data_IF_776088992681
#
_entry.id   IF_776088992681
#
_cell.length_a   1.000
_cell.length_b   1.000
_cell.length_c   1.000
_cell.angle_alpha   90.00
_cell.angle_beta   90.00
_cell.angle_gamma   90.00
#
_symmetry.space_group_name_H-M   'P 1'
#
loop_
_entity.id
_entity.type
_entity.pdbx_description
1 polymer ?
#
# COMPACT_ATOMS: atom_id res chain seq x y z
N UNK A 1 13.85 52.17 -32.22
CA UNK A 1 12.98 51.46 -31.10
C UNK A 1 13.13 50.02 -31.63
N UNK A 2 13.74 48.97 -31.15
CA UNK A 2 13.93 47.94 -30.93
C UNK A 2 12.47 47.28 -30.58
N UNK A 3 12.17 46.60 -31.16
CA UNK A 3 10.64 45.84 -31.23
C UNK A 3 11.19 44.53 -30.61
N UNK A 4 10.94 44.57 -28.99
CA UNK A 4 11.42 42.94 -28.09
C UNK A 4 9.96 42.98 -27.88
N UNK A 5 10.49 41.60 -28.81
CA UNK A 5 9.12 40.45 -29.09
C UNK A 5 9.48 39.45 -27.71
N UNK A 6 8.49 39.85 -26.72
CA UNK A 6 8.68 39.02 -25.68
C UNK A 6 7.71 37.53 -26.16
N UNK A 7 8.27 36.52 -25.64
CA UNK A 7 8.18 35.62 -26.02
C UNK A 7 7.33 34.83 -24.78
N UNK A 8 6.32 34.75 -24.46
CA UNK A 8 5.87 34.06 -23.25
C UNK A 8 5.69 32.28 -23.66
N UNK A 9 6.41 31.27 -23.00
CA UNK A 9 6.53 30.14 -23.00
C UNK A 9 6.06 29.65 -21.67
N UNK A 10 4.60 28.96 -21.89
CA UNK A 10 3.85 27.77 -21.03
C UNK A 10 4.73 26.72 -20.56
N UNK A 11 5.46 26.70 -19.72
CA UNK A 11 6.04 25.31 -18.63
C UNK A 11 5.32 23.94 -17.89
N UNK A 12 4.20 23.63 -19.22
CA UNK A 12 3.25 22.64 -18.55
C UNK A 12 3.24 21.36 -19.89
N UNK A 13 4.16 21.56 -20.63
CA UNK A 13 4.45 20.62 -21.17
C UNK A 13 4.58 18.89 -21.38
N UNK A 14 5.22 18.83 -20.13
CA UNK A 14 5.83 17.61 -19.41
C UNK A 14 6.85 17.35 -19.51
N UNK A 15 7.30 16.13 -19.28
CA UNK A 15 8.79 15.69 -19.89
C UNK A 15 8.36 14.36 -21.03
N UNK A 16 9.33 14.50 -21.66
CA UNK A 16 8.67 14.10 -23.02
C UNK A 16 10.12 13.84 -23.62
N UNK A 17 10.67 12.45 -23.46
CA UNK A 17 11.41 11.19 -23.97
C UNK A 17 11.65 10.59 -25.70
N UNK A 18 10.44 10.65 -25.95
CA UNK A 18 10.17 9.85 -27.03
C UNK A 18 10.49 10.95 -28.41
N UNK A 19 11.01 11.88 -28.53
CA UNK A 19 10.78 12.82 -29.22
C UNK A 19 12.51 13.54 -29.44
N UNK A 20 12.42 14.23 -30.87
CA UNK A 20 13.85 15.06 -30.74
C UNK A 20 13.69 16.07 -30.27
N UNK A 21 14.62 16.60 -29.71
CA UNK A 21 14.62 17.66 -28.45
C UNK A 21 14.65 19.03 -29.30
N UNK A 22 14.66 18.98 -30.83
CA UNK A 22 14.61 20.20 -31.77
C UNK A 22 12.82 19.95 -32.02
N UNK A 23 12.00 19.24 -32.09
CA UNK A 23 10.96 18.80 -32.75
C UNK A 23 10.09 18.66 -31.69
N UNK A 24 10.52 19.13 -30.22
CA UNK A 24 9.14 18.67 -28.70
C UNK A 24 9.07 20.23 -29.20
N UNK A 25 7.10 20.00 -28.06
CA UNK A 25 6.36 20.98 -28.22
C UNK A 25 6.84 22.20 -27.05
N UNK A 26 6.68 23.15 -27.56
CA UNK A 26 7.31 24.49 -26.56
C UNK A 26 6.78 23.98 -24.97
N UNK A 27 7.65 24.52 -24.03
CA UNK A 27 7.38 23.95 -22.62
C UNK A 27 7.16 22.72 -22.11
N UNK A 28 7.92 21.88 -22.77
CA UNK A 28 8.24 20.21 -22.83
C UNK A 28 9.48 20.63 -22.14
N UNK A 29 10.08 19.19 -20.93
CA UNK A 29 11.11 19.11 -20.65
C UNK A 29 12.07 18.13 -20.85
N UNK A 30 13.34 17.96 -21.26
CA UNK A 30 14.14 17.14 -21.63
C UNK A 30 14.59 16.25 -20.50
N UNK A 31 14.39 17.06 -18.88
CA UNK A 31 14.73 16.46 -17.67
C UNK A 31 14.13 16.73 -16.57
N UNK A 32 13.33 16.71 -15.78
CA UNK A 32 12.44 17.03 -14.58
C UNK A 32 13.01 15.73 -13.26
N UNK A 33 13.50 16.77 -12.49
CA UNK A 33 13.99 16.12 -11.26
C UNK A 33 13.72 16.94 -9.94
N UNK A 34 12.50 16.35 -8.98
CA UNK A 34 12.14 16.74 -8.06
C UNK A 34 10.94 17.91 -8.34
N UNK A 35 10.40 17.55 -9.45
CA UNK A 35 9.36 18.89 -9.57
C UNK A 35 7.83 17.64 -10.09
N UNK A 36 7.02 18.16 -9.92
CA UNK A 36 5.30 17.96 -10.29
C UNK A 36 5.13 18.82 -11.04
N UNK A 37 3.23 18.41 -11.44
CA UNK A 37 2.66 19.86 -12.19
C UNK A 37 1.49 20.11 -11.02
N UNK A 38 1.87 21.68 -11.24
CA UNK A 38 0.82 22.04 -10.69
C UNK A 38 -0.48 22.25 -11.17
N UNK A 39 -1.65 22.51 -10.70
CA UNK A 39 -3.15 22.78 -10.66
C UNK A 39 -3.25 24.19 -11.33
N UNK A 40 -2.32 25.31 -11.05
CA UNK A 40 -2.55 26.14 -11.79
C UNK A 40 -1.44 26.45 -13.00
N UNK A 41 -1.08 25.11 -13.44
CA UNK A 41 -0.15 25.06 -14.35
C UNK A 41 1.26 24.96 -14.10
N UNK A 42 2.09 24.78 -15.29
CA UNK A 42 3.71 24.84 -14.95
C UNK A 42 3.88 23.75 -13.99
N UNK A 43 4.83 23.28 -13.44
CA UNK A 43 5.70 22.72 -12.62
C UNK A 43 5.90 23.50 -11.06
N UNK A 44 5.81 23.07 -10.20
CA UNK A 44 6.23 23.06 -9.24
C UNK A 44 7.23 21.87 -8.10
N UNK A 45 8.33 22.51 -7.66
CA UNK A 45 9.25 21.76 -6.32
C UNK A 45 8.14 20.34 -6.13
N UNK A 46 8.42 19.49 -5.95
CA UNK A 46 8.14 18.44 -4.60
C UNK A 46 8.03 18.94 -3.57
N UNK A 47 6.93 18.71 -2.81
CA UNK A 47 7.58 19.22 -1.20
C UNK A 47 8.15 18.02 -0.55
N UNK A 48 8.54 18.68 0.75
CA UNK A 48 9.24 17.33 1.69
C UNK A 48 8.46 16.41 2.37
N UNK A 49 8.75 15.08 2.39
CA UNK A 49 7.70 14.29 3.70
C UNK A 49 8.39 14.28 4.40
N UNK A 50 7.21 14.27 5.65
CA UNK A 50 7.31 14.20 6.83
C UNK A 50 7.07 12.81 7.48
N UNK A 51 7.89 11.86 8.44
CA UNK A 51 7.82 10.52 8.71
C UNK A 51 6.28 10.59 9.80
N UNK A 52 5.75 9.51 8.90
CA UNK A 52 4.14 9.64 9.83
C UNK A 52 4.16 8.35 10.47
N UNK A 53 5.50 7.85 11.26
CA UNK A 53 5.40 7.23 12.72
C UNK A 53 7.25 7.49 12.60
N UNK A 54 7.60 8.55 13.64
CA UNK A 54 8.62 8.99 14.14
C UNK A 54 9.57 8.38 14.48
N UNK A 55 9.52 7.57 15.33
CA UNK A 55 10.31 5.82 15.80
C UNK A 55 10.62 4.74 14.52
N UNK A 56 11.39 4.71 13.98
CA UNK A 56 11.93 3.56 13.01
C UNK A 56 11.61 2.52 13.35
N UNK A 57 10.80 1.93 12.15
CA UNK A 57 10.79 0.10 12.51
C UNK A 57 12.09 -0.88 12.39
N UNK A 58 12.66 -0.96 12.98
CA UNK A 58 13.82 -1.54 14.05
C UNK A 58 13.88 -2.45 14.81
N UNK A 59 15.04 -3.60 14.80
CA UNK A 59 15.06 -4.67 15.83
C UNK A 59 15.03 -3.71 17.13
N UNK A 60 15.60 -2.35 17.50
CA UNK A 60 15.63 -1.54 18.67
C UNK A 60 14.31 -1.39 19.16
N UNK A 61 13.89 -0.88 18.64
CA UNK A 61 12.42 0.04 18.71
C UNK A 61 11.21 -1.25 18.97
N UNK A 62 11.60 -2.37 18.61
CA UNK A 62 10.60 -3.54 18.36
C UNK A 62 11.59 -3.94 19.58
N UNK A 63 12.83 -4.38 20.28
CA UNK A 63 12.74 -5.23 21.62
C UNK A 63 13.26 -6.54 20.48
N UNK A 64 13.64 -7.13 19.55
CA UNK A 64 13.76 -8.14 19.02
C UNK A 64 15.28 -8.19 18.43
N UNK A 65 15.72 -9.37 17.79
CA UNK A 65 17.07 -9.25 17.57
C UNK A 65 17.67 -9.48 15.90
N UNK A 66 17.85 -9.20 14.81
CA UNK A 66 18.08 -9.55 13.97
C UNK A 66 17.01 -10.12 12.98
N UNK A 67 15.63 -9.58 13.58
CA UNK A 67 14.36 -9.74 12.74
C UNK A 67 13.70 -8.60 11.67
N UNK A 68 14.05 -7.89 11.62
CA UNK A 68 13.89 -6.69 10.33
C UNK A 68 14.72 -6.89 9.44
N UNK A 69 15.75 -7.75 9.71
CA UNK A 69 16.54 -7.98 8.60
C UNK A 69 17.38 -6.77 7.89
N UNK A 70 18.12 -6.65 7.10
CA UNK A 70 19.17 -5.48 6.53
C UNK A 70 18.30 -5.05 4.94
N UNK A 71 18.23 -5.98 4.33
CA UNK A 71 17.74 -5.39 2.72
C UNK A 71 15.91 -5.22 2.67
N UNK A 72 15.07 -5.87 3.87
CA UNK A 72 14.02 -5.99 3.28
C UNK A 72 13.07 -4.81 3.41
N UNK A 73 12.61 -4.74 2.32
CA UNK A 73 11.40 -3.26 2.24
C UNK A 73 10.28 -3.34 3.65
N UNK A 74 10.26 -2.02 4.11
CA UNK A 74 9.40 -1.80 5.00
C UNK A 74 8.01 -1.62 4.03
N UNK A 75 7.27 -2.55 4.45
CA UNK A 75 5.62 -2.04 4.05
C UNK A 75 4.40 -1.45 5.39
N UNK A 76 3.37 -0.90 4.98
CA UNK A 76 2.75 -1.17 6.21
C UNK A 76 1.57 -0.72 5.70
N UNK A 77 0.53 -0.83 6.58
CA UNK A 77 -1.09 -0.72 6.43
C UNK A 77 -1.65 -0.11 7.39
N UNK A 78 -2.93 0.41 7.34
CA UNK A 78 -3.73 1.53 8.40
C UNK A 78 -5.07 0.18 8.84
N UNK A 79 -4.80 0.04 9.94
CA UNK A 79 -6.04 -0.88 10.69
C UNK A 79 -6.79 -0.07 12.01
N UNK A 80 -7.58 1.15 11.38
CA UNK A 80 -8.56 1.65 12.06
C UNK A 80 -7.38 3.19 13.03
N UNK A 81 -6.97 3.01 14.04
CA UNK A 81 -6.36 3.95 14.75
C UNK A 81 -4.34 3.56 14.08
N UNK A 82 -4.44 2.18 14.17
CA UNK A 82 -3.39 1.86 14.68
C UNK A 82 -2.45 1.55 12.67
N UNK A 83 -0.94 1.58 12.91
CA UNK A 83 -0.28 1.86 11.75
C UNK A 83 0.24 0.11 11.96
N UNK A 84 -0.04 -0.51 10.78
CA UNK A 84 0.56 -1.83 11.09
C UNK A 84 1.65 -1.99 10.04
N UNK A 85 2.79 -2.31 10.43
CA UNK A 85 4.26 -2.82 9.66
C UNK A 85 4.97 -3.98 9.69
N UNK A 86 5.23 -4.30 8.36
CA UNK A 86 6.45 -5.73 8.38
C UNK A 86 7.46 -5.65 7.61
N UNK A 87 8.85 -5.73 8.06
CA UNK A 87 9.69 -6.26 7.85
C UNK A 87 10.55 -7.29 8.27
N UNK A 88 11.02 -7.86 6.89
CA UNK A 88 12.31 -9.66 7.57
C UNK A 88 10.91 -10.23 8.09
N UNK A 89 11.22 -10.63 8.74
CA UNK A 89 10.13 -11.41 9.80
C UNK A 89 9.86 -11.26 11.30
N UNK A 90 9.08 -9.64 11.05
CA UNK A 90 8.70 -9.19 12.22
C UNK A 90 7.31 -8.30 12.00
N UNK A 91 6.31 -8.47 12.41
CA UNK A 91 5.10 -7.58 12.61
C UNK A 91 5.31 -6.92 13.87
N UNK A 92 4.91 -5.28 13.16
CA UNK A 92 4.42 -4.22 14.76
C UNK A 92 3.47 -3.37 14.66
N UNK A 93 2.97 -2.96 15.47
CA UNK A 93 2.03 -1.69 15.08
C UNK A 93 2.26 0.01 16.31
N UNK A 94 1.67 0.91 15.73
CA UNK A 94 1.69 1.68 16.38
C UNK A 94 0.76 2.23 16.41
N UNK A 95 0.12 3.16 17.39
CA UNK A 95 -1.40 4.32 17.34
C UNK A 95 -0.82 5.54 16.96
N UNK A 96 -1.57 5.91 16.46
CA UNK A 96 -0.86 7.39 15.71
C UNK A 96 -2.22 7.93 15.96
N UNK A 97 -2.21 9.47 16.05
CA UNK A 97 -2.99 10.78 15.81
C UNK A 97 -1.95 11.94 15.57
N UNK A 98 -2.76 13.11 15.63
CA UNK A 98 -2.55 14.71 14.95
C UNK A 98 -2.84 15.41 15.78
N UNK A 99 -1.78 17.11 16.28
CA UNK A 99 -2.67 17.85 16.81
C UNK A 99 -3.57 18.49 16.36
N UNK A 100 -4.32 19.00 16.90
CA UNK A 100 -5.84 19.83 16.36
C UNK A 100 -5.50 21.06 16.61
N UNK A 101 -4.52 21.76 17.72
CA UNK A 101 -3.81 22.85 18.04
C UNK A 101 -2.85 23.22 18.04
N UNK A 102 -2.25 24.82 18.31
CA UNK A 102 -0.66 24.48 18.41
C UNK A 102 -0.84 24.35 19.82
N UNK A 103 0.56 23.76 20.09
CA UNK A 103 1.10 23.81 21.54
C UNK A 103 2.19 24.28 21.39
N UNK A 104 2.63 25.03 22.92
CA UNK A 104 3.62 25.15 23.56
C UNK A 104 4.70 24.14 23.78
N UNK A 105 5.85 24.44 24.52
CA UNK A 105 6.82 23.31 25.32
C UNK A 105 6.44 22.48 26.87
N UNK A 106 5.71 23.97 27.15
CA UNK A 106 5.18 23.55 28.50
C UNK A 106 3.58 22.87 28.51
N UNK A 107 3.01 23.34 27.59
CA UNK A 107 1.41 22.77 28.01
C UNK A 107 1.59 21.52 28.45
N UNK A 108 0.57 21.06 29.25
CA UNK A 108 0.27 19.67 29.98
C UNK A 108 -0.57 18.87 29.49
N UNK A 109 -1.75 19.73 28.77
CA UNK A 109 -2.59 19.57 27.85
C UNK A 109 -3.18 19.24 26.46
N UNK A 110 -2.60 18.42 25.92
CA UNK A 110 -2.36 17.72 24.28
C UNK A 110 -3.85 17.91 23.71
N UNK A 111 -4.16 18.65 22.70
CA UNK A 111 -5.61 18.40 21.61
C UNK A 111 -5.13 17.76 20.49
N UNK A 112 -6.08 17.01 20.35
CA UNK A 112 -5.69 15.66 18.84
C UNK A 112 -7.01 15.71 18.54
N UNK A 113 -6.73 15.28 17.11
CA UNK A 113 -7.68 14.53 16.66
C UNK A 113 -9.19 13.10 17.26
N UNK A 114 -8.33 12.65 17.53
CA UNK A 114 -8.80 11.16 18.27
C UNK A 114 -7.60 10.77 19.54
N UNK A 115 -8.07 10.34 20.55
CA UNK A 115 -7.60 8.98 21.40
C UNK A 115 -7.94 7.75 21.24
N UNK A 116 -8.78 7.51 20.52
CA UNK A 116 -9.19 6.31 20.08
C UNK A 116 -7.51 5.34 20.06
N UNK A 117 -7.74 4.16 20.24
CA UNK A 117 -6.54 3.34 20.46
C UNK A 117 -5.37 3.02 21.40
N UNK A 118 -5.33 4.76 21.51
CA UNK A 118 -4.34 4.52 23.12
C UNK A 118 -4.62 4.18 24.09
N UNK A 119 -3.90 3.56 25.01
CA UNK A 119 -3.72 3.58 26.62
C UNK A 119 -4.55 4.51 27.42
N UNK A 120 -4.94 4.54 28.41
CA UNK A 120 -5.22 5.54 29.37
C UNK A 120 -3.80 6.24 30.07
N UNK A 121 -3.09 5.80 30.00
CA UNK A 121 -1.78 6.88 30.24
C UNK A 121 -0.53 6.27 29.36
N UNK A 122 0.59 7.02 29.23
CA UNK A 122 1.71 6.25 28.09
C UNK A 122 2.52 7.13 27.73
N UNK A 123 3.08 6.78 26.98
CA UNK A 123 4.18 7.38 26.09
C UNK A 123 4.18 8.11 24.46
N UNK A 124 4.25 9.01 24.59
CA UNK A 124 3.76 9.87 22.77
C UNK A 124 5.13 9.93 22.44
N UNK A 125 5.55 9.84 21.12
CA UNK A 125 6.57 10.62 20.44
C UNK A 125 6.20 11.48 19.19
N UNK A 126 6.88 12.64 19.85
CA UNK A 126 6.35 14.11 18.81
C UNK A 126 7.94 14.38 18.09
N UNK A 127 7.96 14.22 17.00
CA UNK A 127 9.27 14.66 16.49
C UNK A 127 10.22 14.41 16.94
N UNK A 128 11.66 14.37 17.61
CA UNK A 128 12.42 14.36 18.75
C UNK A 128 12.12 14.14 20.16
N UNK A 129 10.94 14.48 20.47
CA UNK A 129 10.62 14.80 22.06
C UNK A 129 9.82 13.66 22.47
N UNK A 130 9.77 12.95 23.49
CA UNK A 130 9.62 12.10 24.78
C UNK A 130 8.61 12.73 25.44
N UNK A 131 6.89 12.48 25.59
CA UNK A 131 5.89 13.26 26.21
C UNK A 131 5.09 11.71 26.74
N UNK A 132 5.16 11.80 28.14
CA UNK A 132 4.27 10.73 28.68
C UNK A 132 3.03 11.78 29.49
N UNK A 133 1.86 10.52 29.34
CA UNK A 133 1.04 11.29 29.61
C UNK A 133 -0.04 10.38 30.66
N UNK A 134 -1.27 11.34 32.18
CA UNK A 134 -1.31 10.29 32.83
C UNK A 134 -3.11 9.98 32.87
N UNK A 135 -3.80 10.59 31.89
CA UNK A 135 -4.74 10.65 31.54
C UNK A 135 -5.15 10.88 29.99
N UNK A 136 -6.48 10.32 29.54
CA UNK A 136 -6.89 11.02 28.29
C UNK A 136 -8.48 11.57 28.10
N UNK A 137 -8.33 12.12 27.45
CA UNK A 137 -10.65 12.35 26.87
C UNK A 137 -10.66 11.57 25.37
N UNK A 138 -11.80 11.65 24.52
CA UNK A 138 -11.96 11.38 23.54
C UNK A 138 -10.59 12.60 22.34
N UNK A 139 -10.78 13.30 22.82
CA UNK A 139 -9.79 14.16 21.90
C UNK A 139 -8.49 14.92 22.78
N UNK A 140 -8.20 14.55 23.99
CA UNK A 140 -7.19 15.44 24.56
C UNK A 140 -6.38 14.12 25.41
N UNK A 141 -5.00 14.88 25.88
CA UNK A 141 -4.06 13.76 26.57
C UNK A 141 -4.24 15.07 27.87
N UNK A 142 -4.04 14.30 28.80
CA UNK A 142 -3.99 15.43 30.17
C UNK A 142 -2.74 14.82 30.93
N UNK A 143 -1.95 15.49 31.40
CA UNK A 143 -1.52 15.19 32.85
C UNK A 143 -0.18 15.13 32.02
N UNK A 144 0.29 15.52 30.85
CA UNK A 144 1.43 15.39 30.31
C UNK A 144 2.84 16.03 30.89
N UNK A 145 3.92 14.81 30.84
CA UNK A 145 5.06 15.78 31.11
C UNK A 145 5.78 15.89 30.14
N UNK A 146 6.22 16.57 29.29
CA UNK A 146 7.15 17.15 28.49
C UNK A 146 8.75 16.91 28.25
N UNK A 147 9.08 16.14 27.71
CA UNK A 147 10.92 16.34 27.84
C UNK A 147 10.94 15.06 28.34
N UNK A 148 10.56 13.86 28.61
CA UNK A 148 10.48 12.81 28.72
C UNK A 148 11.93 11.77 28.85
N UNK A 149 12.28 11.63 29.33
CA UNK A 149 13.53 11.07 29.53
C UNK A 149 14.82 11.68 29.14
N UNK A 150 14.94 12.51 29.01
CA UNK A 150 15.88 13.55 28.72
C UNK A 150 15.86 13.94 27.50
N UNK A 151 14.49 13.82 26.46
CA UNK A 151 14.20 14.36 25.55
C UNK A 151 14.19 15.99 25.86
N UNK A 152 14.36 16.73 24.20
CA UNK A 152 14.07 17.85 24.48
C UNK A 152 12.61 18.69 23.86
N UNK A 153 12.25 19.43 24.87
CA UNK A 153 10.58 20.09 24.97
C UNK A 153 10.57 20.76 23.75
N UNK A 154 9.97 20.58 22.70
CA UNK A 154 9.59 21.63 21.73
C UNK A 154 8.08 22.17 21.56
N UNK A 155 7.92 23.24 20.45
CA UNK A 155 6.18 23.76 20.33
C UNK A 155 6.36 22.93 19.37
N UNK A 156 5.00 22.37 19.11
CA UNK A 156 4.19 22.26 18.35
C UNK A 156 3.01 22.86 17.46
N UNK A 157 3.00 23.04 15.57
CA UNK A 157 1.81 23.31 14.93
C UNK A 157 0.94 22.39 15.30
N UNK A 158 -0.17 22.60 14.74
CA UNK A 158 -1.31 21.81 14.22
C UNK A 158 -1.27 20.98 13.25
N UNK A 159 -1.72 20.11 13.61
CA UNK A 159 -1.71 18.67 11.93
C UNK A 159 -0.60 17.95 12.49
N UNK A 160 0.84 18.35 13.10
CA UNK A 160 2.00 17.72 13.27
C UNK A 160 1.34 15.79 14.00
N UNK A 161 1.87 14.65 13.53
CA UNK A 161 1.35 13.03 13.70
C UNK A 161 2.30 13.11 15.12
N UNK A 162 1.52 12.37 15.70
CA UNK A 162 2.02 11.70 17.13
C UNK A 162 1.80 10.38 17.66
N UNK A 163 2.65 9.69 18.19
CA UNK A 163 2.49 8.23 17.83
C UNK A 163 2.97 7.29 18.95
N UNK A 164 2.62 6.25 19.45
CA UNK A 164 2.60 5.45 20.48
C UNK A 164 4.41 4.91 19.59
N UNK A 165 5.03 4.23 20.84
CA UNK A 165 6.22 3.42 19.96
C UNK A 165 6.00 2.07 19.52
N UNK A 166 6.75 1.52 18.78
CA UNK A 166 6.40 0.50 17.87
C UNK A 166 5.74 -0.73 19.08
N UNK A 167 4.96 -1.54 19.11
CA UNK A 167 4.23 -2.67 19.63
C UNK A 167 4.53 -3.97 18.48
N UNK A 168 5.47 -5.07 19.36
CA UNK A 168 5.43 -6.21 18.63
C UNK A 168 4.39 -6.93 18.11
N UNK A 169 3.60 -7.55 17.54
CA UNK A 169 2.63 -8.45 17.22
C UNK A 169 2.91 -9.89 17.08
N UNK A 170 3.96 -10.20 15.87
CA UNK A 170 4.40 -11.32 15.69
C UNK A 170 6.00 -10.91 15.32
N UNK A 171 6.54 -12.16 15.43
CA UNK A 171 8.41 -12.55 15.31
C UNK A 171 8.61 -13.95 15.26
N UNK A 172 7.64 -14.79 14.38
CA UNK A 172 8.20 -16.02 14.54
C UNK A 172 7.80 -16.75 12.94
N UNK A 173 7.37 -15.70 12.05
CA UNK A 173 7.49 -16.08 10.52
C UNK A 173 8.87 -16.23 10.03
N UNK A 174 9.26 -16.73 8.97
CA UNK A 174 9.89 -16.93 7.84
C UNK A 174 10.16 -15.38 7.39
N UNK A 175 11.67 -15.12 7.29
CA UNK A 175 12.09 -13.88 6.87
C UNK A 175 11.79 -13.73 5.30
N UNK A 176 10.61 -12.71 5.17
CA UNK A 176 10.12 -12.34 4.12
C UNK A 176 10.65 -10.75 3.53
N UNK A 177 11.13 -10.37 1.64
CA UNK A 177 11.35 -9.58 1.45
C UNK A 177 10.15 -8.28 1.14
N UNK A 178 9.09 -8.86 0.80
CA UNK A 178 7.83 -8.01 0.77
C UNK A 178 6.67 -8.36 1.72
N UNK A 179 5.59 -7.98 1.28
CA UNK A 179 4.25 -7.70 2.68
C UNK A 179 2.78 -8.10 1.73
N UNK A 180 2.31 -7.81 1.58
CA UNK A 180 0.58 -7.51 0.64
C UNK A 180 -0.12 -7.67 2.17
N UNK A 181 -0.63 -6.33 1.96
CA UNK A 181 -2.02 -5.88 3.05
C UNK A 181 -3.57 -5.78 2.38
N UNK A 182 -4.04 -6.26 3.33
CA UNK A 182 -5.78 -6.46 2.83
C UNK A 182 -6.70 -6.40 3.70
N UNK A 183 -6.97 -5.30 3.71
CA UNK A 183 -8.26 -4.78 5.12
C UNK A 183 -9.72 -5.51 4.41
N UNK A 184 -10.33 -5.98 5.68
CA UNK A 184 -11.83 -6.76 5.21
C UNK A 184 -12.29 -6.55 6.55
N UNK A 185 -13.92 -7.14 6.24
CA UNK A 185 -14.68 -7.36 7.29
C UNK A 185 -15.85 -8.32 7.02
N UNK A 186 -15.68 -9.59 7.60
CA UNK A 186 -16.54 -10.39 7.42
C UNK A 186 -17.87 -10.61 8.31
N UNK A 187 -17.29 -10.35 9.34
CA UNK A 187 -18.05 -10.71 10.76
C UNK A 187 -18.30 -9.22 11.80
N UNK A 188 -18.24 -8.23 10.49
CA UNK A 188 -18.70 -6.81 11.38
C UNK A 188 -17.25 -5.81 12.35
N UNK A 189 -16.37 -6.93 12.47
CA UNK A 189 -14.91 -6.73 13.33
C UNK A 189 -13.71 -6.36 11.69
N UNK A 190 -13.25 -5.06 12.03
CA UNK A 190 -12.23 -4.89 10.74
C UNK A 190 -11.07 -5.73 10.92
N UNK A 191 -10.85 -6.23 9.89
CA UNK A 191 -9.38 -7.67 10.13
C UNK A 191 -8.60 -6.98 8.97
N UNK A 192 -7.53 -7.16 8.91
CA UNK A 192 -6.12 -6.90 8.02
C UNK A 192 -5.39 -8.40 7.47
N UNK A 193 -5.61 -8.43 6.42
CA UNK A 193 -4.71 -10.33 6.03
C UNK A 193 -3.56 -9.82 5.43
N UNK A 194 -2.50 -10.47 5.88
CA UNK A 194 -1.14 -10.21 5.68
C UNK A 194 -0.64 -11.55 5.28
N UNK A 195 -0.27 -11.11 4.01
CA UNK A 195 0.83 -12.28 3.14
C UNK A 195 2.30 -11.79 2.89
N UNK A 196 2.91 -12.66 2.42
CA UNK A 196 4.57 -12.66 2.42
C UNK A 196 5.31 -13.38 1.65
N UNK A 197 4.84 -14.18 1.07
CA UNK A 197 5.30 -15.05 -0.04
C UNK A 197 5.85 -16.18 0.13
N UNK A 198 6.20 -16.18 1.97
CA UNK A 198 6.90 -17.40 2.19
C UNK A 198 5.93 -18.32 3.74
N UNK A 199 5.05 -17.64 4.11
CA UNK A 199 4.71 -17.84 5.17
C UNK A 199 2.95 -18.46 4.75
N UNK A 200 1.99 -19.06 6.34
CA UNK A 200 0.62 -18.67 5.91
C UNK A 200 0.36 -17.51 5.89
N UNK A 201 -0.68 -17.18 4.93
CA UNK A 201 -1.53 -15.72 5.79
C UNK A 201 -1.91 -15.42 7.02
N UNK A 202 -1.61 -14.51 7.40
CA UNK A 202 -2.07 -13.99 8.70
C UNK A 202 -3.50 -12.74 9.15
N UNK A 203 -3.76 -13.58 9.94
CA UNK A 203 -5.69 -12.09 10.15
C UNK A 203 -4.89 -11.31 11.45
N UNK A 204 -5.07 -10.05 11.81
CA UNK A 204 -4.83 -9.07 12.62
C UNK A 204 -6.27 -8.63 12.70
N UNK A 205 -7.14 -8.25 13.75
CA UNK A 205 -8.06 -7.35 13.92
C UNK A 205 -7.79 -6.09 15.10
N UNK A 206 -6.41 -5.77 15.26
CA UNK A 206 -5.91 -4.91 16.51
C UNK A 206 -5.72 -5.60 17.63
N UNK A 207 -5.85 -6.71 18.01
CA UNK A 207 -5.86 -7.48 19.18
C UNK A 207 -5.24 -8.84 18.80
N UNK A 208 -5.67 -9.43 17.97
CA UNK A 208 -5.49 -11.14 18.12
C UNK A 208 -5.09 -11.15 16.54
N UNK A 209 -3.84 -11.77 16.64
CA UNK A 209 -3.44 -12.65 15.54
C UNK A 209 -3.38 -13.75 15.22
N UNK A 210 -4.02 -14.12 14.06
CA UNK A 210 -4.11 -15.54 13.90
C UNK A 210 -3.87 -16.11 12.22
N UNK A 211 -2.89 -17.05 12.71
CA UNK A 211 -2.24 -17.72 10.88
C UNK A 211 -3.62 -18.34 10.80
N UNK A 212 -3.69 -17.85 9.39
CA UNK A 212 -5.32 -18.62 8.21
C UNK A 212 -4.30 -20.52 8.10
N UNK A 213 -4.17 -20.81 8.70
CA UNK A 213 -3.84 -22.46 8.44
C UNK A 213 -4.70 -23.80 8.40
N UNK A 214 -6.00 -23.13 8.13
CA UNK A 214 -7.29 -24.18 8.05
C UNK A 214 -7.29 -24.64 9.48
N UNK A 215 -7.12 -24.31 10.53
CA UNK A 215 -7.24 -24.77 11.68
C UNK A 215 -8.70 -24.62 12.09
N UNK A 216 -9.53 -24.08 11.46
CA UNK A 216 -11.30 -23.96 11.70
C UNK A 216 -11.48 -24.55 11.03
N UNK A 217 -12.24 -25.72 11.10
CA UNK A 217 -13.30 -26.71 10.59
C UNK A 217 -12.75 -27.76 10.40
N UNK A 218 -13.29 -29.03 10.82
CA UNK A 218 -13.23 -30.79 10.80
C UNK A 218 -13.00 -31.44 9.13
N UNK A 219 -12.83 -30.24 8.26
CA UNK A 219 -12.59 -30.46 6.94
C UNK A 219 -11.55 -30.91 6.18
N UNK A 220 -10.93 -31.90 4.72
CA UNK A 220 -9.82 -32.23 4.69
C UNK A 220 -9.57 -30.94 3.74
N UNK A 221 -9.51 -29.62 4.01
CA UNK A 221 -9.22 -28.51 2.85
C UNK A 221 -7.70 -27.80 3.46
N UNK A 222 -6.87 -27.49 2.64
CA UNK A 222 -5.54 -27.38 2.89
C UNK A 222 -5.65 -26.08 2.52
N UNK A 223 -4.95 -25.22 3.45
CA UNK A 223 -4.66 -23.71 3.67
C UNK A 223 -3.49 -23.52 2.70
N UNK A 224 -3.41 -22.59 1.94
CA UNK A 224 -2.28 -21.85 0.65
C UNK A 224 -0.99 -21.79 2.23
N UNK A 225 -0.10 -22.22 1.86
CA UNK A 225 1.08 -21.73 1.95
C UNK A 225 1.81 -20.79 1.29
N UNK A 226 2.94 -20.11 1.26
CA UNK A 226 3.78 -18.98 0.56
C UNK A 226 2.75 -18.01 -0.28
N UNK A 227 1.84 -17.64 0.19
CA UNK A 227 0.97 -16.72 -0.31
C UNK A 227 1.50 -15.03 -0.71
N UNK A 228 1.62 -15.26 -1.67
CA UNK A 228 1.93 -13.39 -2.36
C UNK A 228 0.91 -12.42 -2.45
N UNK A 229 0.05 -12.82 -2.54
CA UNK A 229 -1.45 -11.56 -2.70
C UNK A 229 -2.40 -12.09 -2.59
N UNK A 230 -3.44 -11.48 -1.38
CA UNK A 230 -4.61 -12.14 -0.98
C UNK A 230 -5.59 -10.88 -1.06
N UNK A 231 -6.88 -11.03 -1.59
CA UNK A 231 -7.84 -9.81 -1.48
C UNK A 231 -9.23 -10.77 -0.85
N UNK A 232 -9.92 -9.65 -0.36
CA UNK A 232 -11.21 -10.00 -0.14
C UNK A 232 -12.39 -10.16 -1.09
N UNK A 233 -13.13 -10.71 -1.51
CA UNK A 233 -14.00 -10.83 -2.47
C UNK A 233 -15.38 -11.83 -2.25
N UNK A 234 -16.51 -11.36 -2.41
CA UNK A 234 -18.08 -11.71 -2.40
C UNK A 234 -17.53 -12.96 -1.30
N UNK A 235 -17.48 -12.23 0.07
CA UNK A 235 -17.38 -13.08 1.62
C UNK A 235 -16.46 -13.86 1.29
N UNK A 236 -15.74 -14.12 0.34
CA UNK A 236 -14.48 -15.36 0.55
C UNK A 236 -13.19 -14.04 0.87
N UNK A 237 -12.11 -14.92 0.85
CA UNK A 237 -10.88 -14.84 1.11
C UNK A 237 -10.15 -15.16 0.00
N UNK A 238 -9.69 -14.87 -1.33
CA UNK A 238 -8.65 -15.22 -2.21
C UNK A 238 -7.36 -15.32 -1.90
N UNK A 239 -6.85 -16.50 -1.80
CA UNK A 239 -5.52 -16.38 -1.82
C UNK A 239 -4.19 -16.71 -3.50
N UNK A 240 -3.39 -15.70 -3.53
CA UNK A 240 -2.55 -16.03 -4.39
C UNK A 240 -1.17 -16.56 -4.01
N UNK A 241 -1.13 -17.78 -4.39
CA UNK A 241 0.56 -18.49 -4.01
C UNK A 241 1.22 -18.38 -5.14
N UNK A 242 2.92 -17.61 -4.64
CA UNK A 242 3.64 -17.65 -5.42
C UNK A 242 4.07 -18.46 -6.47
N UNK A 243 4.29 -17.98 -7.75
CA UNK A 243 4.37 -19.01 -9.07
C UNK A 243 3.47 -20.06 -9.54
N UNK A 244 2.61 -19.60 -9.12
CA UNK A 244 1.44 -20.63 -9.11
C UNK A 244 0.36 -20.45 -10.04
N UNK A 245 -0.29 -21.17 -10.59
CA UNK A 245 -1.57 -20.78 -11.73
C UNK A 245 -2.95 -20.79 -11.10
N UNK A 246 -2.99 -21.23 -9.47
CA UNK A 246 -4.24 -21.65 -8.78
C UNK A 246 -4.23 -20.56 -7.97
N UNK A 247 -5.60 -19.96 -7.84
CA UNK A 247 -6.20 -19.16 -7.21
C UNK A 247 -7.24 -19.98 -5.77
N UNK A 248 -6.53 -20.03 -4.70
CA UNK A 248 -7.54 -20.66 -3.67
C UNK A 248 -8.52 -19.70 -2.81
N UNK A 249 -9.36 -19.87 -3.08
CA UNK A 249 -10.68 -19.29 -1.68
C UNK A 249 -11.41 -20.02 -0.96
N UNK A 250 -11.28 -19.12 0.69
CA UNK A 250 -11.85 -19.95 1.68
C UNK A 250 -13.10 -19.95 2.05
N UNK A 251 -14.07 -20.23 2.69
CA UNK A 251 -15.35 -20.75 2.58
C UNK A 251 -15.80 -18.74 3.21
N UNK A 252 -17.32 -18.70 2.45
CA UNK A 252 -17.91 -17.79 2.56
C UNK A 252 -17.75 -17.19 4.16
N UNK A 253 -17.57 -16.15 4.93
CA UNK A 253 -17.27 -15.31 6.22
C UNK A 253 -16.50 -15.85 6.88
N UNK A 254 -15.36 -16.73 6.27
CA UNK A 254 -14.71 -18.10 7.27
C UNK A 254 -13.12 -18.00 6.54
N UNK A 255 -12.54 -16.99 6.95
CA UNK A 255 -11.10 -16.78 6.20
C UNK A 255 -10.04 -18.08 6.24
N UNK A 256 -10.27 -18.79 7.21
CA UNK A 256 -9.80 -19.88 7.87
C UNK A 256 -10.25 -21.19 7.97
N UNK A 257 -11.34 -21.14 6.92
CA UNK A 257 -11.86 -22.28 6.89
C UNK A 257 -11.91 -22.52 5.12
N UNK A 258 -11.05 -23.46 4.48
CA UNK A 258 -10.85 -24.03 3.12
C UNK A 258 -11.73 -25.59 3.22
N UNK A 259 -12.46 -25.80 3.99
CA UNK A 259 -13.77 -27.26 3.51
C UNK A 259 -14.23 -27.18 2.33
N UNK A 260 -13.95 -27.63 1.42
CA UNK A 260 -14.64 -27.83 0.20
C UNK A 260 -16.29 -27.87 0.12
N UNK A 261 -17.06 -28.88 1.63
CA UNK A 261 -18.58 -28.50 1.68
C UNK A 261 -18.99 -26.94 2.16
N UNK A 262 -17.74 -26.57 3.24
CA UNK A 262 -18.09 -25.31 3.39
C UNK A 262 -18.33 -24.31 2.35
N UNK A 263 -18.28 -24.44 1.02
CA UNK A 263 -18.13 -23.84 -0.11
C UNK A 263 -16.72 -23.08 -0.11
N UNK A 264 -15.73 -23.23 0.47
CA UNK A 264 -14.39 -23.41 -0.17
C UNK A 264 -13.90 -24.42 -1.61
N UNK A 265 -12.46 -23.43 -2.21
CA UNK A 265 -12.24 -24.02 -3.25
C UNK A 265 -11.30 -23.68 -4.00
N UNK A 266 -10.78 -23.67 -5.08
CA UNK A 266 -9.82 -23.28 -6.05
C UNK A 266 -10.06 -22.89 -7.64
N UNK A 267 -9.39 -22.10 -8.27
CA UNK A 267 -9.74 -21.75 -9.88
C UNK A 267 -8.66 -21.46 -10.07
N UNK A 268 -8.50 -22.71 -11.10
CA UNK A 268 -7.18 -22.19 -12.00
C UNK A 268 -7.17 -21.79 -13.14
N UNK A 269 -5.95 -21.01 -13.56
CA UNK A 269 -6.06 -19.92 -14.70
C UNK A 269 -4.82 -20.61 -15.42
N UNK A 270 -4.63 -20.18 -16.81
CA UNK A 270 -3.42 -20.71 -17.60
C UNK A 270 -2.08 -20.30 -17.53
N UNK A 271 -1.97 -19.63 -16.37
CA UNK A 271 -0.48 -18.56 -16.16
C UNK A 271 -0.68 -18.52 -14.83
N UNK A 272 0.55 -17.94 -14.49
CA UNK A 272 1.57 -17.68 -13.27
C UNK A 272 0.58 -16.35 -12.95
N UNK A 273 -0.29 -16.30 -11.75
CA UNK A 273 -0.71 -15.08 -11.03
C UNK A 273 0.49 -14.25 -10.35
N UNK A 274 0.68 -12.96 -10.68
CA UNK A 274 1.77 -11.96 -9.86
C UNK A 274 0.62 -11.21 -9.07
N UNK A 275 -0.93 -10.82 -9.62
CA UNK A 275 -1.35 -10.30 -7.97
C UNK A 275 -3.07 -10.08 -8.37
N UNK A 276 -3.94 -10.08 -7.66
CA UNK A 276 -4.68 -9.43 -7.15
C UNK A 276 -5.90 -8.13 -7.01
N UNK A 277 -6.49 -7.46 -7.34
CA UNK A 277 -7.24 -6.14 -7.51
C UNK A 277 -8.64 -6.13 -7.09
N UNK A 278 -9.24 -6.04 -6.57
CA UNK A 278 -10.73 -5.69 -6.91
C UNK A 278 -11.21 -4.48 -7.32
N UNK A 279 -12.10 -4.81 -8.05
CA UNK A 279 -12.41 -2.99 -8.94
C UNK A 279 -13.20 -3.28 -9.84
N UNK A 280 -14.72 -2.62 -9.08
CA UNK A 280 -16.01 -2.24 -10.00
C UNK A 280 -16.64 -3.63 -9.91
N UNK A 281 -16.45 -4.32 -8.86
CA UNK A 281 -17.42 -5.29 -7.82
C UNK A 281 -16.68 -6.66 -8.59
N UNK A 282 -15.54 -7.00 -9.32
CA UNK A 282 -14.99 -7.57 -10.03
C UNK A 282 -13.61 -8.53 -9.24
N UNK A 283 -13.32 -9.42 -9.44
CA UNK A 283 -11.75 -9.44 -8.82
C UNK A 283 -10.75 -9.74 -10.35
N UNK A 284 -10.25 -8.62 -10.30
CA UNK A 284 -9.30 -8.73 -11.30
C UNK A 284 -7.67 -10.01 -11.28
N UNK A 285 -7.04 -10.96 -11.93
CA UNK A 285 -6.27 -11.78 -11.78
C UNK A 285 -5.68 -11.17 -12.57
N UNK A 286 -4.18 -10.56 -12.26
CA UNK A 286 -3.47 -10.08 -12.98
C UNK A 286 -1.74 -11.13 -13.40
N UNK A 287 -1.74 -11.99 -14.09
CA UNK A 287 -0.47 -13.08 -14.70
C UNK A 287 0.48 -12.76 -15.59
N UNK A 288 1.74 -13.01 -15.23
CA UNK A 288 2.82 -13.31 -15.70
C UNK A 288 2.20 -12.75 -17.54
N UNK A 289 1.97 -13.27 -18.05
CA UNK A 289 1.10 -12.80 -19.51
C UNK A 289 0.14 -12.43 -19.91
N UNK A 290 -1.12 -12.23 -19.06
CA UNK A 290 -2.58 -12.39 -19.12
C UNK A 290 -2.91 -11.51 -18.43
N UNK A 291 -4.29 -11.52 -18.61
CA UNK A 291 -5.19 -10.50 -17.06
C UNK A 291 -6.28 -11.46 -17.37
N UNK A 292 -6.95 -12.21 -16.13
CA UNK A 292 -8.64 -12.84 -15.55
C UNK A 292 -9.28 -11.73 -15.18
N UNK A 293 -10.57 -11.53 -15.10
CA UNK A 293 -11.35 -11.18 -14.09
C UNK A 293 -12.54 -12.37 -13.84
N UNK A 294 -12.68 -12.66 -12.86
CA UNK A 294 -13.49 -13.13 -11.53
C UNK A 294 -15.05 -12.29 -11.22
N UNK A 295 -16.12 -12.94 -11.81
CA UNK A 295 -17.02 -12.43 -11.61
C UNK A 295 -17.99 -13.19 -11.15
N UNK A 296 -19.42 -12.73 -10.21
CA UNK A 296 -19.83 -13.74 -9.49
C UNK A 296 -20.29 -13.60 -8.00
N UNK A 297 -21.07 -13.76 -7.37
CA UNK A 297 -21.15 -13.88 -6.04
C UNK A 297 -20.70 -15.14 -5.05
N UNK A 298 -20.47 -16.27 -5.66
CA UNK A 298 -20.38 -17.22 -5.03
C UNK A 298 -20.01 -18.52 -5.71
N UNK A 299 -19.65 -19.53 -5.35
CA UNK A 299 -18.66 -20.39 -5.75
C UNK A 299 -19.86 -21.47 -6.85
N UNK A 300 -20.65 -21.03 -6.64
CA UNK A 300 -21.93 -21.48 -7.88
C UNK A 300 -22.58 -21.23 -9.31
N UNK A 301 -21.86 -19.97 -8.92
CA UNK A 301 -21.96 -18.32 -10.24
C UNK A 301 -20.81 -17.79 -10.23
N UNK A 302 -19.11 -18.49 -9.71
CA UNK A 302 -18.08 -17.58 -10.28
C UNK A 302 -17.64 -18.25 -11.72
N UNK A 303 -17.49 -16.95 -12.31
CA UNK A 303 -16.83 -17.18 -13.80
C UNK A 303 -15.81 -16.26 -13.88
N UNK A 304 -14.61 -16.99 -14.57
CA UNK A 304 -13.49 -16.56 -14.91
C UNK A 304 -13.67 -16.18 -16.86
N UNK A 305 -13.34 -14.95 -17.01
CA UNK A 305 -12.97 -14.25 -18.56
C UNK A 305 -11.39 -13.65 -18.65
N UNK A 306 -11.49 -14.32 -19.92
CA UNK A 306 -9.99 -13.27 -20.10
C UNK A 306 -10.04 -12.12 -20.45
N UNK A 307 -9.27 -11.29 -19.95
CA UNK A 307 -9.33 -9.52 -20.36
C UNK A 307 -8.51 -9.27 -21.66
N UNK A 308 -7.25 -9.79 -21.37
CA UNK A 308 -6.52 -9.96 -22.08
C UNK A 308 -5.65 -11.63 -21.88
N UNK A 309 -4.72 -12.29 -23.27
CA UNK A 309 -4.25 -13.17 -23.18
C UNK A 309 -2.22 -13.29 -23.57
N UNK A 310 -1.99 -11.52 -23.89
CA UNK A 310 -1.29 -11.39 -24.34
C UNK A 310 -0.20 -10.50 -23.78
N UNK A 311 -0.63 -10.05 -22.96
CA UNK A 311 -0.35 -8.77 -21.70
C UNK A 311 -0.48 -8.72 -20.67
N UNK A 312 0.45 -9.05 -19.83
CA UNK A 312 -0.04 -9.37 -18.59
C UNK A 312 0.87 -8.60 -17.49
N UNK A 313 0.78 -8.61 -16.06
CA UNK A 313 1.65 -7.53 -15.22
C UNK A 313 3.31 -8.04 -14.57
N UNK A 314 3.72 -7.31 -14.64
CA UNK A 314 5.56 -7.59 -14.39
C UNK A 314 5.64 -7.35 -12.89
N UNK A 315 4.79 -6.71 -11.91
CA UNK A 315 5.05 -6.54 -10.55
C UNK A 315 3.53 -6.08 -9.69
N UNK A 316 3.54 -6.72 -9.00
CA UNK A 316 2.10 -6.66 -8.07
C UNK A 316 2.25 -5.59 -7.06
N UNK A 317 2.93 -4.91 -6.91
CA UNK A 317 2.99 -3.38 -6.39
C UNK A 317 3.05 -2.18 -7.40
N UNK A 318 3.05 -2.42 -8.41
CA UNK A 318 2.42 -1.79 -9.47
C UNK A 318 0.98 -1.20 -10.34
N UNK A 319 -0.08 -2.54 -9.12
CA UNK A 319 -1.10 -2.04 -9.42
C UNK A 319 -1.95 -1.26 -8.08
N UNK A 320 -2.74 -0.35 -9.01
CA UNK A 320 -3.24 0.79 -8.59
C UNK A 320 -4.69 1.16 -9.14
N UNK A 321 -5.31 1.83 -7.97
CA UNK A 321 -6.68 2.34 -8.71
C UNK A 321 -6.15 3.83 -9.26
N UNK A 322 -6.90 4.53 -9.92
CA UNK A 322 -6.00 6.00 -10.53
C UNK A 322 -7.40 6.23 -11.16
N UNK A 323 -8.06 7.44 -10.96
CA UNK A 323 -8.94 7.68 -12.04
C UNK A 323 -10.16 6.88 -12.20
N UNK A 324 -10.98 6.01 -11.64
CA UNK A 324 -11.77 5.37 -11.96
C UNK A 324 -11.40 4.16 -12.88
N UNK A 325 -9.54 3.32 -12.74
CA UNK A 325 -9.88 2.34 -13.92
C UNK A 325 -8.30 2.27 -12.66
N UNK A 326 -8.15 0.65 -13.66
CA UNK A 326 -6.41 0.31 -12.85
C UNK A 326 -5.21 0.65 -13.67
N UNK A 327 -4.49 1.20 -13.09
CA UNK A 327 -3.28 1.27 -14.01
C UNK A 327 -2.24 0.16 -13.39
N UNK A 328 -1.36 -0.39 -13.92
CA UNK A 328 -0.37 -1.78 -13.58
C UNK A 328 1.04 -1.79 -14.62
N UNK A 329 1.85 -2.28 -14.77
CA UNK A 329 3.05 -2.24 -15.17
C UNK A 329 2.88 -3.42 -15.81
N UNK A 330 2.89 -2.99 -17.49
CA UNK A 330 3.39 -4.50 -18.50
C UNK A 330 4.57 -4.03 -18.81
N UNK A 331 5.10 -5.34 -19.58
CA UNK A 331 6.32 -5.68 -19.83
C UNK A 331 6.78 -4.82 -21.46
N UNK A 332 5.87 -3.68 -21.57
CA UNK A 332 5.91 -2.60 -22.64
C UNK A 332 5.98 -1.46 -22.32
N UNK A 333 5.49 -1.12 -20.59
CA UNK A 333 4.77 0.07 -20.09
C UNK A 333 3.83 0.41 -19.27
N UNK A 334 3.23 1.28 -18.34
CA UNK A 334 2.37 1.41 -17.80
C UNK A 334 0.90 1.17 -18.41
N UNK A 335 0.28 0.38 -18.27
CA UNK A 335 -1.06 0.66 -19.15
C UNK A 335 -2.28 0.76 -17.92
N UNK A 336 -3.34 0.81 -18.60
CA UNK A 336 -4.51 0.86 -18.07
C UNK A 336 -5.77 -0.43 -18.18
N UNK A 337 -6.17 -0.80 -17.52
CA UNK A 337 -7.58 -2.08 -17.90
C UNK A 337 -8.38 -1.62 -18.88
N UNK A 338 -8.93 -0.37 -18.93
CA UNK A 338 -9.83 -0.08 -20.23
C UNK A 338 -9.23 0.47 -21.41
N UNK A 339 -8.05 0.80 -21.09
CA UNK A 339 -7.30 0.82 -22.42
C UNK A 339 -7.21 -0.10 -22.89
N UNK A 340 -6.39 -1.53 -22.17
CA UNK A 340 -6.34 -2.76 -22.82
C UNK A 340 -7.77 -3.42 -23.47
N UNK A 341 -8.92 -3.21 -22.46
CA UNK A 341 -9.98 -4.46 -22.85
C UNK A 341 -10.76 -3.44 -24.42
N UNK A 342 -9.99 -2.20 -24.96
CA UNK A 342 -10.39 -1.53 -25.93
C UNK A 342 -9.98 -1.87 -27.04
N UNK A 343 -8.74 -1.92 -27.22
CA UNK A 343 -8.13 -1.85 -28.35
C UNK A 343 -7.40 -3.53 -28.84
N UNK A 344 -7.77 -4.16 -30.23
CA UNK A 344 -6.91 -4.55 -31.04
C UNK A 344 -5.66 -4.25 -31.59
N UNK A 345 -5.26 -3.04 -30.91
CA UNK A 345 -4.11 -2.08 -31.43
C UNK A 345 -3.22 -2.10 -29.82
N UNK A 346 -1.66 -2.59 -29.98
CA UNK A 346 -1.04 -2.63 -29.38
C UNK A 346 -0.29 -1.22 -28.43
N UNK A 347 -0.42 -0.51 -29.69
CA UNK A 347 0.32 0.75 -29.56
C UNK A 347 -0.06 1.76 -28.77
N UNK A 348 -1.67 2.33 -28.99
CA UNK A 348 -3.03 2.93 -28.40
C UNK A 348 -2.96 2.83 -26.77
N UNK A 349 -2.84 1.24 -26.28
CA UNK A 349 -2.87 0.97 -24.75
C UNK A 349 -1.51 1.69 -23.64
N UNK A 350 -0.71 2.12 -23.64
CA UNK A 350 0.54 2.81 -23.34
C UNK A 350 0.66 4.26 -22.79
N UNK A 351 0.61 4.03 -21.39
CA UNK A 351 0.45 5.50 -21.15
C UNK A 351 1.45 6.22 -20.69
N UNK A 352 2.35 5.52 -20.42
CA UNK A 352 3.93 6.01 -20.31
C UNK A 352 4.84 5.91 -21.71
N UNK A 353 4.70 5.88 -23.13
CA UNK A 353 4.64 6.20 -24.25
C UNK A 353 5.61 7.78 -24.13
N UNK A 354 5.32 8.96 -23.75
CA UNK A 354 6.45 9.38 -23.80
C UNK A 354 7.47 9.47 -22.94
N UNK A 355 7.42 8.73 -22.05
CA UNK A 355 8.77 8.39 -20.86
C UNK A 355 9.06 6.81 -21.57
N UNK A 356 8.94 6.33 -22.04
CA UNK A 356 9.21 4.87 -22.36
C UNK A 356 10.94 4.68 -22.00
N UNK A 357 11.75 5.58 -22.66
CA UNK A 357 13.00 5.19 -22.37
C UNK A 357 13.66 5.07 -20.66
N UNK A 358 12.59 5.86 -19.64
CA UNK A 358 12.90 5.67 -18.40
C UNK A 358 12.05 4.65 -17.62
N UNK A 359 10.74 4.43 -18.53
CA UNK A 359 10.45 2.94 -18.39
C UNK A 359 11.53 1.38 -18.78
N UNK A 360 11.67 1.65 -19.58
CA UNK A 360 13.04 0.57 -19.67
C UNK A 360 14.17 0.49 -19.17
N UNK A 361 14.88 1.79 -18.62
CA UNK A 361 15.84 1.34 -17.27
C UNK A 361 15.31 1.04 -15.76
N UNK A 362 13.78 0.89 -15.66
CA UNK A 362 13.21 0.73 -14.48
C UNK A 362 14.25 -0.87 -14.16
N UNK A 363 14.82 -0.80 -13.02
CA UNK A 363 15.00 -1.75 -12.36
C UNK A 363 13.84 -2.57 -11.35
N UNK A 364 13.14 -3.88 -12.00
CA UNK A 364 12.04 -4.21 -11.49
C UNK A 364 11.89 -5.10 -9.73
N UNK A 365 12.95 -4.62 -9.38
CA UNK A 365 13.45 -5.46 -8.15
C UNK A 365 13.18 -4.32 -7.28
N UNK A 366 12.21 -5.21 -6.29
CA UNK A 366 11.92 -3.32 -4.84
C UNK A 366 10.86 -2.57 -5.49
N UNK A 367 10.51 -3.00 -6.71
CA UNK A 367 9.08 -1.66 -6.71
C UNK A 367 8.34 -1.42 -6.36
N UNK A 368 7.50 0.19 -5.98
CA UNK A 368 6.49 -0.13 -5.52
C UNK A 368 5.36 1.64 -5.67
N UNK A 369 4.14 1.22 -5.47
CA UNK A 369 3.57 2.49 -6.36
C UNK A 369 2.69 2.99 -4.90
N UNK A 370 2.21 4.22 -5.27
CA UNK A 370 1.18 4.85 -4.67
C UNK A 370 0.68 5.78 -5.08
N UNK A 371 -1.11 5.79 -4.80
CA UNK A 371 -1.87 7.31 -5.70
C UNK A 371 -2.03 7.96 -4.63
N UNK A 372 -1.47 9.45 -4.76
CA UNK A 372 -1.98 10.53 -4.08
C UNK A 372 -3.21 11.18 -4.88
N UNK A 373 -4.17 10.97 -4.28
CA UNK A 373 -5.48 11.09 -4.25
C UNK A 373 -5.73 12.44 -4.84
N UNK A 374 -5.56 13.40 -3.56
CA UNK A 374 -5.46 15.02 -3.92
C UNK A 374 -5.38 15.60 -5.05
N UNK A 375 -4.03 14.75 -5.21
CA UNK A 375 -3.58 14.94 -6.61
C UNK A 375 -3.62 14.29 -7.69
N UNK A 376 -4.54 13.15 -7.95
CA UNK A 376 -4.51 12.55 -8.83
C UNK A 376 -3.78 12.08 -9.87
N UNK A 377 -2.56 11.74 -8.49
CA UNK A 377 -1.01 11.47 -9.18
C UNK A 377 -0.80 9.54 -9.08
N UNK A 378 -0.08 8.82 -9.89
CA UNK A 378 0.44 7.91 -9.48
C UNK A 378 1.65 7.84 -9.45
N UNK A 379 2.48 7.48 -8.59
CA UNK A 379 3.34 7.63 -8.38
C UNK A 379 4.57 6.59 -8.34
N UNK A 380 5.48 6.06 -8.94
CA UNK A 380 6.44 4.95 -8.82
C UNK A 380 7.31 5.11 -8.32
N UNK A 381 7.94 3.95 -7.53
CA UNK A 381 9.71 4.28 -6.97
C UNK A 381 10.21 2.65 -7.03
N UNK A 382 11.45 3.03 -7.72
CA UNK A 382 11.89 2.36 -7.77
C UNK A 382 13.24 2.38 -7.00
N UNK A 383 14.81 1.35 -7.26
CA UNK A 383 15.70 1.73 -6.49
C UNK A 383 17.06 2.55 -7.26
#
# INVERSE_FOLDING_TARGET
MENIQQQIVSLDGGLILNKDPFTQPPGSALQLQNFEPSIKGGYRRINGTNKYILLEFNDTNLGTTSKTGTAAILLSAILGYDVIAARGSVLGKATSTFFTADHTDSVTTLTVNNTGGFASSGTLYAGSEIITYTGKTATTFTGATRGASSSTEAAYKENIIISTGWTKIDEARTSANAYTFTKYNFSGTDKIAIADGQNYTASYDGTTYTLLNGSIGSGSGTAPTATESVFAFRNHMFFAKSSSEELVFSAPFAENDFTPANGAGSIRVNDKIVGLMVFRERLFIFCKNSIYVLSGNSIADFVVEPVTRDIGCLDKFSIQEIGGDLIYLAPDGLRTIAGTERIDDIELGTVSKVIQERIDDICFENLTSVVVREKSQYRLFFP
#
